data_IF_611754801161
#
_entry.id   IF_611754801161
#
_cell.length_a   1.000
_cell.length_b   1.000
_cell.length_c   1.000
_cell.angle_alpha   90.00
_cell.angle_beta   90.00
_cell.angle_gamma   90.00
#
_symmetry.space_group_name_H-M   'P 1'
#
loop_
_entity.id
_entity.type
_entity.pdbx_description
1 polymer ?
#
# COMPACT_ATOMS: atom_id res chain seq x y z
N UNK A 1 10.45 -33.66 1.62
CA UNK A 1 10.26 -32.75 1.08
C UNK A 1 10.27 -31.43 1.90
N UNK A 2 10.58 -30.29 1.98
CA UNK A 2 10.02 -29.18 3.15
C UNK A 2 8.60 -28.61 1.57
N UNK A 3 7.22 -28.93 3.07
CA UNK A 3 6.14 -28.63 2.24
C UNK A 3 6.44 -26.71 1.87
N UNK A 4 6.24 -26.54 0.80
CA UNK A 4 6.42 -25.23 -0.03
C UNK A 4 5.08 -24.17 0.44
N UNK A 5 4.47 -24.06 0.94
CA UNK A 5 3.63 -23.25 1.64
C UNK A 5 3.93 -21.52 1.57
N UNK A 6 3.43 -20.97 0.40
CA UNK A 6 3.59 -19.50 0.23
C UNK A 6 2.34 -19.09 0.67
N UNK A 7 2.68 -18.39 2.02
CA UNK A 7 1.58 -17.43 2.35
C UNK A 7 0.96 -16.15 1.40
N UNK A 8 0.12 -15.55 1.00
CA UNK A 8 -0.30 -14.43 0.47
C UNK A 8 -1.46 -13.42 1.49
N UNK A 9 -0.59 -12.28 1.54
CA UNK A 9 -0.71 -11.93 2.74
C UNK A 9 -1.63 -10.20 1.98
N UNK A 10 -3.05 -10.17 2.33
CA UNK A 10 -3.72 -9.14 1.29
C UNK A 10 -5.11 -8.80 2.25
N UNK A 11 -5.35 -7.68 1.71
CA UNK A 11 -6.44 -6.98 2.80
C UNK A 11 -5.84 -5.87 3.48
N UNK A 12 -6.33 -5.76 5.02
CA UNK A 12 -5.43 -4.55 5.89
C UNK A 12 -6.47 -3.53 5.86
N UNK A 13 -6.39 -2.71 6.82
CA UNK A 13 -7.04 -1.64 7.67
C UNK A 13 -6.88 -0.92 6.91
N UNK A 14 -7.07 -0.78 5.83
CA UNK A 14 -7.00 0.35 4.43
C UNK A 14 -8.16 1.10 3.66
N UNK A 15 -8.06 2.23 3.35
CA UNK A 15 -8.85 2.82 1.95
C UNK A 15 -9.04 1.94 1.10
N UNK A 16 -7.72 0.86 0.53
CA UNK A 16 -7.35 0.64 -0.59
C UNK A 16 -7.71 -0.80 -0.23
N UNK A 17 -8.35 -1.63 0.46
CA UNK A 17 -8.33 -2.85 0.77
C UNK A 17 -9.20 -3.65 -0.27
N UNK A 18 -10.01 -3.27 -0.93
CA UNK A 18 -10.53 -3.99 -1.92
C UNK A 18 -9.69 -4.14 -3.37
N UNK A 19 -8.87 -2.83 -3.33
CA UNK A 19 -7.65 -3.31 -4.48
C UNK A 19 -6.79 -4.42 -4.09
N UNK A 20 -6.11 -4.07 -3.02
CA UNK A 20 -5.37 -5.40 -2.24
C UNK A 20 -6.21 -7.11 -2.43
N UNK A 21 -7.29 -6.54 -1.79
CA UNK A 21 -8.02 -8.26 -2.33
C UNK A 21 -8.11 -8.49 -4.03
N UNK A 22 -8.05 -7.68 -4.70
CA UNK A 22 -7.67 -7.70 -6.31
C UNK A 22 -6.84 -8.78 -6.94
N UNK A 23 -5.44 -7.69 -5.99
CA UNK A 23 -3.99 -8.30 -6.42
C UNK A 23 -3.89 -9.35 -6.17
N UNK A 24 -4.36 -9.78 -4.70
CA UNK A 24 -4.38 -11.26 -4.24
C UNK A 24 -4.47 -12.31 -5.26
N UNK A 25 -5.72 -12.36 -5.41
CA UNK A 25 -6.69 -13.31 -6.13
C UNK A 25 -5.69 -12.77 -7.95
N UNK A 26 -5.14 -11.81 -8.39
CA UNK A 26 -4.14 -12.52 -9.78
C UNK A 26 -2.62 -12.81 -9.13
N UNK A 27 -2.57 -12.53 -8.04
CA UNK A 27 -1.45 -13.56 -7.73
C UNK A 27 -1.57 -15.05 -7.56
N UNK A 28 -2.62 -14.88 -6.41
CA UNK A 28 -2.91 -16.85 -6.31
C UNK A 28 -3.79 -17.61 -8.11
N UNK A 29 -4.02 -16.94 -8.72
CA UNK A 29 -4.15 -17.20 -9.88
C UNK A 29 -3.08 -17.60 -11.01
N UNK A 30 -2.17 -16.52 -10.70
CA UNK A 30 -0.81 -16.71 -11.46
C UNK A 30 0.31 -18.11 -11.02
N UNK A 31 -0.21 -17.90 -9.67
CA UNK A 31 0.51 -19.07 -8.86
C UNK A 31 -0.10 -20.53 -9.08
N UNK A 32 -1.70 -20.59 -9.85
CA UNK A 32 -1.87 -22.03 -9.59
C UNK A 32 -1.76 -23.18 -9.94
N UNK A 33 -0.71 -22.76 -11.08
CA UNK A 33 0.25 -23.65 -12.03
C UNK A 33 1.64 -24.07 -11.35
N UNK A 34 2.50 -23.76 -10.10
CA UNK A 34 2.98 -23.50 -9.46
C UNK A 34 3.30 -24.69 -8.84
N UNK A 35 4.81 -25.05 -8.15
CA UNK A 35 5.20 -26.41 -6.90
C UNK A 35 4.57 -25.42 -5.82
N UNK A 36 4.43 -24.56 -5.59
CA UNK A 36 3.86 -24.18 -4.13
C UNK A 36 2.19 -24.17 -3.73
N UNK A 37 2.23 -24.76 -2.32
CA UNK A 37 0.60 -24.73 -1.93
C UNK A 37 0.76 -23.05 -0.97
N UNK A 38 -0.64 -22.58 -2.25
CA UNK A 38 -0.78 -21.21 -1.86
C UNK A 38 -1.76 -21.59 -0.26
N UNK A 39 -1.37 -20.56 0.59
CA UNK A 39 -2.19 -20.42 1.97
C UNK A 39 -2.95 -18.73 2.04
N UNK A 40 -4.25 -18.11 2.09
CA UNK A 40 -4.84 -17.03 1.75
C UNK A 40 -4.58 -16.49 3.57
N UNK A 41 -3.53 -15.46 3.57
CA UNK A 41 -3.81 -14.54 4.76
C UNK A 41 -4.44 -13.48 4.76
N UNK A 42 -6.31 -13.10 5.11
CA UNK A 42 -6.74 -12.49 4.72
C UNK A 42 -6.62 -11.10 5.84
N UNK A 43 -6.27 -10.27 6.03
CA UNK A 43 -6.59 -9.03 7.46
C UNK A 43 -7.89 -8.41 6.70
N UNK A 44 -8.73 -8.50 8.10
CA UNK A 44 -10.08 -8.06 7.50
C UNK A 44 -10.04 -5.99 7.75
N UNK A 45 -11.13 -5.41 7.19
CA UNK A 45 -10.96 -3.92 7.51
C UNK A 45 -10.89 -3.31 8.93
N UNK A 46 -11.18 -4.64 10.08
CA UNK A 46 -11.16 -4.10 11.55
C UNK A 46 -9.82 -4.95 11.96
N UNK A 47 -8.87 -5.73 11.21
CA UNK A 47 -7.30 -6.22 11.82
C UNK A 47 -7.25 -6.76 11.86
N UNK A 48 -8.11 -8.02 11.63
CA UNK A 48 -8.40 -9.26 11.66
C UNK A 48 -8.03 -10.06 11.10
N UNK A 49 -7.09 -11.23 11.40
CA UNK A 49 -6.09 -12.32 10.41
C UNK A 49 -6.83 -13.98 10.26
N UNK A 50 -7.48 -13.86 8.92
CA UNK A 50 -8.14 -14.67 8.58
C UNK A 50 -7.56 -15.65 7.74
N UNK A 51 -7.99 -16.95 7.64
CA UNK A 51 -6.99 -17.99 6.41
C UNK A 51 -8.16 -18.75 6.35
N UNK A 52 -8.35 -19.57 5.04
CA UNK A 52 -8.91 -20.49 4.73
C UNK A 52 -9.55 -20.54 3.21
N UNK A 53 -9.69 -21.64 2.41
CA UNK A 53 -9.84 -21.75 1.06
C UNK A 53 -10.97 -21.19 0.86
N UNK A 54 -12.23 -20.48 1.24
CA UNK A 54 -13.22 -19.22 0.89
C UNK A 54 -12.35 -18.12 0.58
N UNK A 55 -11.26 -17.69 1.39
CA UNK A 55 -10.35 -16.38 1.09
C UNK A 55 -9.62 -16.45 -0.50
N UNK A 56 -10.16 -17.89 -1.17
CA UNK A 56 -9.34 -17.80 -2.73
C UNK A 56 -10.33 -17.87 -3.61
N UNK A 57 -11.39 -17.27 -3.63
CA UNK A 57 -12.80 -16.94 -4.45
C UNK A 57 -12.96 -15.70 -4.34
N UNK A 58 -12.79 -14.76 -5.27
CA UNK A 58 -13.21 -13.09 -5.01
C UNK A 58 -14.77 -13.47 -4.87
N UNK A 59 -15.88 -14.12 -5.84
CA UNK A 59 -16.98 -14.20 -5.43
C UNK A 59 -17.39 -14.02 -4.38
N UNK A 60 -16.81 -14.74 -3.35
CA UNK A 60 -17.13 -14.54 -1.75
C UNK A 60 -16.71 -13.40 -1.09
N UNK A 61 -16.09 -12.42 -1.77
CA UNK A 61 -15.81 -10.89 -1.22
C UNK A 61 -16.54 -9.78 -0.90
N UNK A 62 -18.47 -10.62 -2.14
CA UNK A 62 -19.37 -9.69 -1.88
C UNK A 62 -20.09 -9.21 -0.76
N UNK A 63 -20.21 -10.63 0.13
CA UNK A 63 -20.93 -11.10 1.30
C UNK A 63 -19.73 -11.15 2.41
N UNK A 64 -18.87 -9.59 3.32
CA UNK A 64 -17.86 -10.04 3.88
C UNK A 64 -18.34 -11.07 5.16
N UNK A 65 -19.61 -10.63 6.16
CA UNK A 65 -20.32 -11.30 6.94
C UNK A 65 -19.71 -12.85 6.69
N UNK A 66 -20.47 -13.18 5.49
CA UNK A 66 -20.70 -14.56 5.21
C UNK A 66 -19.34 -14.92 5.46
N UNK A 67 -18.10 -14.65 4.07
CA UNK A 67 -17.42 -14.91 4.44
C UNK A 67 -15.95 -14.82 5.48
N UNK A 68 -16.24 -14.27 6.38
CA UNK A 68 -15.31 -13.74 7.80
C UNK A 68 -15.75 -14.90 8.73
N UNK A 69 -17.13 -15.34 8.72
CA UNK A 69 -17.39 -16.18 9.67
C UNK A 69 -17.35 -17.47 8.78
N UNK A 70 -17.40 -17.94 7.78
CA UNK A 70 -16.95 -18.99 7.16
C UNK A 70 -15.27 -19.33 7.58
N UNK A 71 -14.66 -18.26 7.20
CA UNK A 71 -12.93 -18.23 7.12
C UNK A 71 -12.61 -18.98 9.20
N UNK A 72 -11.27 -19.18 9.64
CA UNK A 72 -10.49 -19.19 10.49
C UNK A 72 -9.31 -18.12 11.15
N UNK A 73 -9.80 -17.78 12.30
CA UNK A 73 -8.83 -17.13 13.11
C UNK A 73 -7.70 -17.55 12.74
N UNK A 74 -6.51 -17.27 12.85
CA UNK A 74 -4.56 -17.04 12.31
C UNK A 74 -3.79 -16.53 13.18
N UNK A 75 -2.99 -17.13 13.30
CA UNK A 75 -1.69 -16.29 13.84
C UNK A 75 -0.31 -16.57 13.57
N UNK A 76 1.27 -16.02 12.91
CA UNK A 76 1.93 -16.57 13.36
C UNK A 76 2.87 -17.04 14.53
N UNK A 77 2.76 -18.54 14.23
CA UNK A 77 3.28 -19.10 15.59
C UNK A 77 5.49 -19.60 15.52
N UNK A 78 5.54 -20.00 16.44
CA UNK A 78 6.96 -20.25 16.41
C UNK A 78 6.79 -21.90 17.07
N UNK A 79 7.62 -23.41 16.60
CA UNK A 79 7.97 -24.38 17.34
C UNK A 79 9.04 -23.87 17.79
N UNK A 80 9.40 -24.99 19.05
CA UNK A 80 9.94 -25.45 19.71
C UNK A 80 11.54 -25.13 19.10
N UNK A 81 11.70 -25.55 17.82
CA UNK A 81 12.91 -25.18 17.12
C UNK A 81 12.95 -23.62 16.03
N UNK A 82 12.13 -22.84 16.26
CA UNK A 82 12.01 -21.41 15.88
C UNK A 82 11.91 -21.79 14.39
N UNK A 83 10.75 -22.20 14.28
CA UNK A 83 10.11 -22.56 12.79
C UNK A 83 8.72 -21.82 12.50
N UNK A 84 8.73 -21.22 11.84
CA UNK A 84 7.59 -20.03 11.59
C UNK A 84 6.15 -20.81 10.86
N UNK A 85 5.13 -21.10 11.70
CA UNK A 85 3.54 -21.89 11.17
C UNK A 85 2.88 -20.35 11.03
N UNK A 86 1.89 -20.11 9.84
CA UNK A 86 0.84 -20.03 9.89
C UNK A 86 -0.42 -20.80 10.74
N UNK A 87 -0.85 -20.62 12.08
CA UNK A 87 -1.59 -21.41 12.54
C UNK A 87 -3.03 -21.07 12.60
N UNK A 88 -3.65 -22.01 12.20
CA UNK A 88 -5.03 -21.48 13.15
C UNK A 88 -5.30 -21.45 14.52
N UNK A 89 -6.47 -20.67 14.96
CA UNK A 89 -6.47 -20.68 15.92
C UNK A 89 -8.13 -21.42 16.74
N UNK A 90 -9.01 -21.40 15.83
CA UNK A 90 -10.31 -22.33 16.02
C UNK A 90 -10.43 -23.58 15.48
N UNK A 91 -10.79 -24.31 15.62
CA UNK A 91 -11.30 -25.87 14.90
C UNK A 91 -12.97 -25.88 14.97
N UNK A 92 -13.56 -25.76 13.48
CA UNK A 92 -14.58 -26.16 13.43
C UNK A 92 -15.24 -27.20 13.69
N UNK A 93 -16.10 -27.62 14.49
CA UNK A 93 -16.40 -28.94 14.47
C UNK A 93 -16.12 -30.07 16.11
N UNK A 94 -16.37 -30.66 16.22
CA UNK A 94 -16.24 -31.58 17.44
C UNK A 94 -14.82 -32.64 17.29
N UNK A 95 -13.74 -32.90 16.29
CA UNK A 95 -13.16 -33.48 15.84
C UNK A 95 -12.00 -32.81 15.20
N UNK A 96 -12.61 -31.93 14.77
CA UNK A 96 -11.26 -30.97 14.29
C UNK A 96 -10.02 -30.71 14.53
N UNK A 97 -8.86 -30.67 13.99
CA UNK A 97 -7.67 -29.97 14.35
C UNK A 97 -7.18 -28.66 13.47
N UNK A 98 -7.03 -27.72 14.42
CA UNK A 98 -6.64 -26.13 14.10
C UNK A 98 -5.16 -27.12 13.22
N UNK A 99 -5.95 -26.57 11.60
CA UNK A 99 -4.18 -26.59 11.01
C UNK A 99 -3.30 -26.01 10.76
N UNK A 100 -2.23 -26.13 10.95
CA UNK A 100 -0.72 -25.21 10.68
C UNK A 100 0.10 -25.68 9.61
N UNK A 101 0.19 -24.22 8.86
CA UNK A 101 1.11 -24.72 7.54
C UNK A 101 2.49 -23.77 7.75
N UNK A 102 3.57 -24.56 7.64
CA UNK A 102 4.84 -24.07 7.92
C UNK A 102 5.24 -23.44 6.55
N UNK A 103 5.55 -22.01 6.51
CA UNK A 103 5.84 -20.92 6.32
C UNK A 103 7.16 -20.82 5.48
N UNK A 104 6.82 -21.17 4.08
CA UNK A 104 7.96 -20.60 3.39
C UNK A 104 8.54 -19.78 2.81
N UNK A 105 7.48 -18.80 2.56
CA UNK A 105 7.58 -16.89 2.40
C UNK A 105 6.15 -16.36 2.25
N UNK A 106 6.29 -15.58 2.34
CA UNK A 106 5.03 -14.52 2.27
C UNK A 106 5.03 -14.21 0.75
N UNK A 107 4.24 -13.88 0.06
CA UNK A 107 3.64 -12.82 -0.71
C UNK A 107 3.00 -11.42 -0.54
N UNK A 108 3.64 -10.56 -0.83
CA UNK A 108 2.40 -9.18 -0.01
C UNK A 108 2.12 -8.48 -1.06
N UNK A 109 0.32 -8.77 -0.98
CA UNK A 109 -0.27 -8.14 -1.90
C UNK A 109 -1.29 -7.05 -1.42
N UNK A 110 -0.49 -6.19 -0.55
CA UNK A 110 -1.26 -4.90 0.26
C UNK A 110 -1.40 -3.98 -0.41
N UNK A 111 -1.93 -2.71 -0.30
CA UNK A 111 -2.39 -1.57 -0.86
C UNK A 111 -2.42 -0.61 0.53
N UNK A 112 -1.85 0.46 0.44
CA UNK A 112 -1.62 1.17 1.65
C UNK A 112 -1.40 0.81 3.08
N UNK A 113 -1.28 1.95 3.84
CA UNK A 113 -1.51 1.64 4.96
C UNK A 113 -0.12 0.96 5.74
N UNK A 114 -0.72 0.03 6.51
CA UNK A 114 0.33 -0.95 7.54
C UNK A 114 1.03 -2.14 6.20
N UNK A 115 0.39 -2.62 5.04
CA UNK A 115 1.29 -3.24 4.21
C UNK A 115 2.05 -2.53 3.62
N UNK A 116 1.91 -1.41 2.89
CA UNK A 116 3.31 -0.83 2.56
C UNK A 116 4.28 0.04 3.44
N UNK A 117 3.80 0.62 4.70
CA UNK A 117 4.33 1.81 5.59
C UNK A 117 5.93 1.08 6.02
N UNK A 118 6.14 -0.39 6.12
CA UNK A 118 6.70 -1.20 6.92
C UNK A 118 6.42 -1.94 8.21
N UNK A 119 5.09 -2.18 8.53
CA UNK A 119 4.42 -2.41 9.60
C UNK A 119 4.41 -3.76 9.28
N UNK A 120 3.82 -5.01 8.29
CA UNK A 120 3.92 -6.15 7.97
C UNK A 120 5.22 -6.70 7.60
N UNK A 121 6.31 -5.62 6.87
CA UNK A 121 7.44 -5.98 6.41
C UNK A 121 8.08 -6.49 7.51
N UNK A 122 7.94 -5.23 8.92
CA UNK A 122 8.26 -6.16 10.09
C UNK A 122 7.80 -6.87 11.27
N UNK A 123 7.05 -7.35 11.36
CA UNK A 123 5.93 -8.64 11.27
C UNK A 123 6.78 -10.01 11.10
N UNK A 124 7.24 -9.64 9.33
CA UNK A 124 7.94 -11.04 8.56
C UNK A 124 9.67 -10.72 9.06
N UNK A 125 9.71 -9.74 9.47
CA UNK A 125 11.35 -9.63 9.92
C UNK A 125 11.41 -10.33 11.32
N UNK A 126 10.56 -10.00 12.17
CA UNK A 126 10.55 -10.59 13.10
C UNK A 126 10.11 -12.01 13.84
N UNK A 127 9.02 -12.35 12.33
CA UNK A 127 9.15 -14.23 12.75
C UNK A 127 10.04 -14.93 11.64
N UNK A 128 11.33 -14.15 11.54
CA UNK A 128 12.29 -14.89 10.35
C UNK A 128 11.49 -15.28 8.88
N UNK A 129 10.67 -14.58 8.77
CA UNK A 129 9.91 -15.06 7.83
C UNK A 129 10.20 -14.19 6.48
N UNK A 130 10.80 -14.68 5.03
CA UNK A 130 11.26 -14.64 3.93
C UNK A 130 9.82 -13.76 3.07
N UNK A 131 9.83 -12.83 2.98
CA UNK A 131 8.83 -12.12 2.03
C UNK A 131 9.32 -11.49 1.09
N UNK A 132 8.51 -10.77 -0.19
CA UNK A 132 8.35 -10.19 -1.61
C UNK A 132 8.43 -8.87 -1.01
N UNK A 133 9.06 -7.67 -1.91
CA UNK A 133 9.35 -6.67 -1.81
C UNK A 133 10.23 -5.94 -1.24
N UNK A 134 9.82 -4.91 -0.75
CA UNK A 134 10.77 -4.04 -0.16
C UNK A 134 10.48 -4.35 1.57
N UNK A 135 11.96 -4.04 2.25
CA UNK A 135 11.84 -4.52 3.62
C UNK A 135 11.68 -2.96 4.32
N UNK A 136 11.55 -3.37 5.95
CA UNK A 136 10.61 -2.22 6.87
C UNK A 136 11.32 -0.73 6.39
N UNK A 137 12.77 -0.21 6.54
CA UNK A 137 12.96 0.54 6.26
C UNK A 137 13.02 1.42 5.00
N UNK A 138 12.75 0.74 3.53
CA UNK A 138 12.42 1.23 2.23
C UNK A 138 11.04 1.33 2.03
N UNK A 139 10.21 0.59 2.48
CA UNK A 139 8.79 0.64 2.84
C UNK A 139 8.28 2.16 3.69
N UNK A 140 8.76 2.07 4.71
CA UNK A 140 8.39 3.27 5.59
C UNK A 140 9.42 4.67 5.08
N UNK A 141 10.01 4.84 4.07
CA UNK A 141 10.58 5.65 3.51
C UNK A 141 9.38 6.22 2.39
N UNK A 142 9.41 5.24 1.44
CA UNK A 142 8.37 4.66 0.25
C UNK A 142 7.00 5.36 0.70
N UNK A 143 7.00 5.32 2.08
CA UNK A 143 5.16 5.74 1.94
C UNK A 143 5.31 7.52 2.44
N UNK A 144 6.37 7.53 3.21
CA UNK A 144 6.59 8.94 3.57
C UNK A 144 7.00 9.91 2.37
N UNK A 145 6.13 10.64 1.61
CA UNK A 145 6.60 11.63 0.66
C UNK A 145 8.19 12.65 0.83
N UNK A 146 7.74 13.14 2.18
CA UNK A 146 9.02 14.22 2.43
C UNK A 146 10.52 13.67 2.37
N UNK A 147 10.27 12.08 3.08
CA UNK A 147 11.45 11.30 3.68
C UNK A 147 11.68 10.75 2.50
N UNK A 148 10.82 10.27 1.11
CA UNK A 148 11.14 9.79 -0.36
C UNK A 148 12.12 11.11 -0.62
N UNK A 149 11.63 12.48 -0.95
CA UNK A 149 11.81 13.70 -1.66
C UNK A 149 13.10 13.90 -0.89
N UNK A 150 13.34 13.91 0.45
CA UNK A 150 14.95 14.42 1.11
C UNK A 150 15.87 13.11 0.87
N UNK A 151 15.72 11.73 0.48
CA UNK A 151 16.32 10.51 0.25
C UNK A 151 16.43 10.98 -1.13
N UNK A 152 15.77 11.47 -2.29
CA UNK A 152 16.14 11.29 -3.84
C UNK A 152 17.02 12.85 -3.70
N UNK A 153 16.51 13.77 -3.36
CA UNK A 153 17.49 14.82 -2.85
C UNK A 153 19.22 14.66 -2.24
N UNK A 154 19.25 14.02 -1.34
CA UNK A 154 20.69 13.91 -1.13
C UNK A 154 21.52 12.59 -2.02
N UNK A 155 20.63 12.39 -2.67
CA UNK A 155 21.29 11.17 -3.88
C UNK A 155 21.31 12.26 -5.08
N UNK A 156 21.12 13.22 -5.19
CA UNK A 156 20.73 14.37 -6.55
C UNK A 156 19.59 13.67 -7.45
N UNK A 157 18.95 13.32 -6.96
CA UNK A 157 17.49 13.01 -7.68
C UNK A 157 16.75 14.04 -7.58
N UNK A 158 15.95 14.79 -9.04
CA UNK A 158 15.43 16.12 -8.73
C UNK A 158 13.96 15.75 -8.48
N UNK A 159 13.82 16.49 -7.62
CA UNK A 159 12.39 16.54 -6.84
C UNK A 159 11.62 17.92 -7.24
N UNK A 160 10.61 17.98 -7.43
CA UNK A 160 9.49 19.41 -7.06
C UNK A 160 9.83 20.01 -6.01
N UNK A 161 10.25 21.27 -5.92
CA UNK A 161 10.47 21.86 -4.85
C UNK A 161 9.18 21.49 -4.06
N UNK A 162 9.28 22.05 -2.74
CA UNK A 162 7.92 21.76 -1.58
C UNK A 162 8.62 22.22 -0.39
N UNK A 163 7.59 22.71 0.19
CA UNK A 163 7.64 22.49 2.22
C UNK A 163 6.58 21.61 2.95
N UNK A 164 7.11 21.07 3.75
CA UNK A 164 5.86 20.26 4.62
C UNK A 164 5.98 21.28 5.70
N UNK A 165 4.87 20.39 6.56
CA UNK A 165 4.29 21.25 8.02
C UNK A 165 3.49 19.92 8.39
N UNK A 166 3.35 20.03 9.57
CA UNK A 166 2.43 19.78 10.89
C UNK A 166 1.33 20.72 11.03
N UNK A 167 0.41 19.84 10.88
CA UNK A 167 -1.15 20.64 11.75
C UNK A 167 -1.10 21.51 12.90
N UNK A 168 -0.06 21.25 13.74
CA UNK A 168 0.40 22.21 15.25
C UNK A 168 0.94 22.88 14.55
N UNK A 169 2.03 22.80 13.43
CA UNK A 169 2.19 24.22 12.19
C UNK A 169 1.53 25.23 11.85
N UNK A 170 0.84 24.83 11.43
CA UNK A 170 -0.46 25.39 10.19
C UNK A 170 -1.45 26.10 11.69
N UNK A 171 -1.48 25.58 12.91
CA UNK A 171 -2.39 26.46 14.10
C UNK A 171 -1.91 27.75 14.35
N UNK A 172 0.14 27.17 14.62
CA UNK A 172 0.04 28.64 15.28
C UNK A 172 1.06 29.51 14.00
N UNK A 173 1.47 29.17 12.65
CA UNK A 173 2.76 29.17 11.81
C UNK A 173 1.87 29.48 10.44
N UNK A 174 0.43 29.52 10.21
CA UNK A 174 0.11 29.97 9.00
C UNK A 174 0.20 30.80 7.98
N UNK A 175 0.58 32.23 8.77
CA UNK A 175 0.56 33.53 7.61
C UNK A 175 2.46 33.00 7.31
N UNK A 176 3.40 32.21 7.97
CA UNK A 176 5.01 31.69 7.22
C UNK A 176 4.72 30.63 6.07
N UNK A 177 3.52 29.51 6.93
CA UNK A 177 3.60 28.79 5.41
C UNK A 177 2.71 29.49 4.43
N UNK A 178 1.79 29.96 4.41
CA UNK A 178 1.72 31.07 2.98
C UNK A 178 2.71 31.46 2.69
N UNK A 179 3.20 32.39 3.27
CA UNK A 179 4.58 32.93 2.46
C UNK A 179 5.40 31.95 1.98
N UNK A 180 5.80 30.75 2.29
CA UNK A 180 6.55 30.58 2.02
C UNK A 180 6.16 29.00 0.76
N UNK A 181 4.57 28.49 0.71
CA UNK A 181 4.15 28.40 -0.28
C UNK A 181 3.88 29.55 -1.62
N UNK A 182 4.26 30.68 -1.81
CA UNK A 182 3.81 31.97 -2.45
C UNK A 182 5.29 31.95 -2.93
N UNK A 183 6.12 31.77 -2.46
CA UNK A 183 7.85 31.81 -2.76
C UNK A 183 7.84 30.64 -3.80
N UNK A 184 7.11 29.57 -4.01
CA UNK A 184 7.17 28.12 -4.45
C UNK A 184 6.46 28.83 -5.77
N UNK A 185 5.04 29.97 -5.71
CA UNK A 185 4.50 29.79 -6.76
C UNK A 185 3.71 29.16 -7.25
N UNK A 186 2.26 29.71 -7.68
CA UNK A 186 1.31 28.80 -8.38
C UNK A 186 1.33 28.61 -9.40
N UNK A 187 0.68 27.22 -10.19
CA UNK A 187 -0.08 26.19 -9.45
C UNK A 187 0.72 26.10 -8.25
N UNK A 188 -0.08 25.26 -7.20
CA UNK A 188 0.78 24.13 -6.22
C UNK A 188 -0.30 22.74 -6.19
N UNK A 189 0.57 21.92 -5.97
CA UNK A 189 -0.42 20.52 -5.12
C UNK A 189 0.04 20.45 -4.00
N UNK A 190 -0.97 20.45 -3.05
CA UNK A 190 -1.33 19.92 -1.91
C UNK A 190 -1.65 18.21 -1.53
N UNK A 191 -0.94 17.45 -0.39
CA UNK A 191 -1.04 16.08 -0.61
C UNK A 191 -0.60 16.02 0.91
N UNK A 192 -1.55 15.26 1.52
CA UNK A 192 -1.15 14.01 2.93
C UNK A 192 -0.03 13.23 2.31
N UNK A 193 1.21 13.28 3.58
CA UNK A 193 2.74 12.80 3.23
C UNK A 193 2.28 11.63 3.14
N UNK A 194 1.83 10.85 4.16
CA UNK A 194 1.54 9.24 3.96
C UNK A 194 0.80 8.18 3.58
N UNK A 195 -0.55 8.50 2.64
CA UNK A 195 -1.46 7.88 2.14
C UNK A 195 -1.33 8.00 0.96
N UNK A 196 -1.56 6.56 0.07
CA UNK A 196 -1.76 6.44 -1.33
C UNK A 196 -2.79 7.39 -2.12
N UNK A 197 -3.19 6.43 -3.60
CA UNK A 197 -4.23 6.69 -4.15
C UNK A 197 -4.66 8.04 -4.13
N UNK A 198 -4.07 9.13 -4.72
CA UNK A 198 -4.53 10.34 -4.79
C UNK A 198 -5.75 10.72 -3.88
N UNK A 199 -5.56 10.21 -2.59
CA UNK A 199 -6.55 10.63 -1.12
C UNK A 199 -6.13 11.84 -1.20
N UNK A 200 -7.11 12.80 -0.90
CA UNK A 200 -6.92 13.98 0.11
C UNK A 200 -5.71 15.06 -0.85
N UNK A 201 -5.74 14.59 -2.13
CA UNK A 201 -4.83 15.15 -3.31
C UNK A 201 -5.37 16.38 -4.16
N UNK A 202 -4.83 17.39 -3.63
CA UNK A 202 -6.05 19.01 -4.83
C UNK A 202 -4.64 20.00 -5.24
N UNK A 203 -4.85 19.89 -6.66
CA UNK A 203 -4.14 20.92 -6.90
C UNK A 203 -4.47 22.26 -7.12
N UNK A 204 -4.13 23.56 -6.27
CA UNK A 204 -4.66 24.55 -5.98
C UNK A 204 -3.69 25.68 -7.04
N UNK A 205 -4.60 27.07 -7.09
CA UNK A 205 -4.17 28.41 -8.17
C UNK A 205 -3.81 29.22 -7.29
N UNK A 206 -4.35 29.72 -6.47
CA UNK A 206 -4.49 30.86 -5.38
C UNK A 206 -4.46 30.17 -4.06
N UNK A 207 -4.36 31.38 -3.34
CA UNK A 207 -3.72 31.30 -1.76
C UNK A 207 -5.60 30.81 -0.96
N UNK A 208 -6.26 31.17 -1.32
CA UNK A 208 -7.53 31.06 -0.78
C UNK A 208 -8.02 29.65 -0.66
N UNK A 209 -7.88 28.95 -2.45
CA UNK A 209 -7.85 27.71 -2.58
C UNK A 209 -6.72 26.59 -1.73
N UNK A 210 -5.54 27.47 -1.46
CA UNK A 210 -4.81 26.54 -0.82
C UNK A 210 -5.38 26.53 0.63
N UNK A 211 -5.39 26.99 1.59
CA UNK A 211 -5.78 27.38 2.66
C UNK A 211 -7.15 26.26 3.10
N UNK A 212 -8.41 26.46 1.93
CA UNK A 212 -9.15 25.64 1.90
C UNK A 212 -8.89 23.85 1.67
N UNK A 213 -7.65 23.50 0.78
CA UNK A 213 -7.00 22.49 0.54
C UNK A 213 -6.49 21.90 1.43
N UNK A 214 -5.82 22.74 2.14
CA UNK A 214 -4.60 22.13 3.66
C UNK A 214 -5.43 22.05 4.43
N UNK A 215 -6.81 22.80 4.63
CA UNK A 215 -7.73 22.83 5.98
C UNK A 215 -8.55 20.85 5.98
N UNK A 216 -8.67 20.87 4.55
CA UNK A 216 -9.28 19.50 3.82
C UNK A 216 -8.53 18.33 3.95
N UNK A 217 -7.41 18.69 3.31
CA UNK A 217 -6.19 17.60 3.53
C UNK A 217 -5.80 17.30 5.12
N UNK A 218 -5.53 17.91 6.14
CA UNK A 218 -6.19 17.30 7.89
C UNK A 218 -6.97 16.57 7.89
N UNK A 219 -7.46 16.16 7.67
CA UNK A 219 -8.80 15.12 7.76
C UNK A 219 -8.41 13.69 7.74
N UNK A 220 -6.96 13.73 6.85
CA UNK A 220 -6.62 12.70 6.03
C UNK A 220 -5.01 12.20 6.68
N UNK A 221 -4.36 13.51 6.70
CA UNK A 221 -2.76 12.98 7.65
C UNK A 221 -2.25 14.16 8.10
N UNK A 222 -1.66 14.81 9.39
CA UNK A 222 -1.11 15.35 10.16
C UNK A 222 -0.45 16.02 9.83
N UNK A 223 0.38 15.20 8.55
CA UNK A 223 1.41 15.84 7.83
C UNK A 223 1.10 16.23 6.73
N UNK A 224 1.83 16.99 6.37
CA UNK A 224 0.96 17.55 4.63
C UNK A 224 2.31 17.98 3.95
N UNK A 225 2.68 17.85 2.77
CA UNK A 225 3.16 18.21 1.45
C UNK A 225 2.61 19.59 0.41
N UNK A 226 3.33 20.29 0.32
CA UNK A 226 2.94 21.43 -0.47
C UNK A 226 3.70 21.00 -1.67
N UNK A 227 3.77 21.38 -2.78
CA UNK A 227 4.69 21.07 -3.79
C UNK A 227 4.25 22.19 -5.19
N UNK A 228 5.22 22.49 -6.00
CA UNK A 228 5.14 22.81 -7.14
C UNK A 228 4.42 22.27 -8.15
N UNK A 229 3.36 22.37 -8.88
CA UNK A 229 2.80 21.94 -9.75
C UNK A 229 3.45 21.94 -11.13
N UNK A 230 4.29 21.30 -11.74
CA UNK A 230 4.81 20.33 -12.99
C UNK A 230 3.53 20.90 -14.41
N UNK A 231 4.16 21.26 -15.30
CA UNK A 231 3.19 21.94 -16.37
C UNK A 231 3.66 21.92 -17.66
N UNK A 232 3.55 21.69 -18.71
CA UNK A 232 3.09 20.35 -19.40
C UNK A 232 3.28 19.48 -17.75
N UNK A 233 2.67 18.60 -17.36
CA UNK A 233 2.92 17.26 -16.68
C UNK A 233 2.46 16.08 -17.68
N UNK A 234 4.01 15.60 -17.82
CA UNK A 234 4.15 14.01 -17.98
C UNK A 234 4.33 13.02 -16.99
N UNK A 235 3.19 11.96 -16.95
CA UNK A 235 3.87 11.18 -15.76
C UNK A 235 4.70 9.93 -16.72
N UNK A 236 5.61 9.09 -16.01
CA UNK A 236 6.43 8.19 -17.16
C UNK A 236 6.30 6.93 -15.63
N UNK A 237 5.94 5.58 -15.96
CA UNK A 237 5.94 4.52 -14.95
C UNK A 237 7.55 3.77 -15.40
N UNK A 238 7.89 3.27 -14.43
CA UNK A 238 8.81 2.20 -14.77
C UNK A 238 8.61 1.25 -13.41
N UNK A 239 8.34 0.24 -13.78
CA UNK A 239 8.45 -0.80 -12.43
C UNK A 239 10.20 -1.67 -12.55
N UNK A 240 10.41 -2.15 -11.72
CA UNK A 240 11.36 -2.65 -11.27
C UNK A 240 11.20 -3.47 -10.51
N UNK A 241 12.76 -4.86 -10.85
CA UNK A 241 12.18 -6.45 -10.37
C UNK A 241 13.69 -6.80 -10.07
N UNK A 242 14.01 -7.10 -8.83
CA UNK A 242 14.84 -7.91 -8.93
C UNK A 242 15.56 -7.28 -7.14
N UNK A 243 17.32 -7.84 -6.81
CA UNK A 243 17.53 -7.11 -5.42
C UNK A 243 18.64 -6.24 -5.42
N UNK A 244 19.15 -6.00 -4.73
CA UNK A 244 20.13 -4.70 -4.86
C UNK A 244 21.80 -5.07 -5.31
N UNK A 245 22.05 -6.26 -6.02
CA UNK A 245 23.23 -6.70 -6.62
C UNK A 245 22.49 -6.91 -8.01
N UNK A 246 21.22 -7.43 -8.49
CA UNK A 246 20.93 -7.38 -9.66
C UNK A 246 19.28 -7.73 -9.50
N UNK A 247 19.26 -6.24 -10.43
CA UNK A 247 17.38 -5.90 -10.63
C UNK A 247 17.62 -5.54 -12.28
N UNK A 248 16.44 -5.41 -12.69
CA UNK A 248 15.81 -5.24 -14.30
C UNK A 248 14.54 -4.53 -14.13
N UNK A 249 14.66 -3.27 -15.26
CA UNK A 249 13.30 -2.37 -15.23
C UNK A 249 12.65 -2.76 -16.32
N UNK A 250 11.49 -2.36 -16.66
CA UNK A 250 10.67 -2.77 -17.67
C UNK A 250 10.68 -1.61 -18.22
N UNK A 251 9.97 -1.51 -19.75
CA UNK A 251 9.34 -0.50 -20.57
C UNK A 251 9.26 0.48 -19.64
N UNK A 252 9.40 1.64 -20.12
CA UNK A 252 8.51 3.12 -19.25
C UNK A 252 7.41 2.77 -20.15
N UNK A 253 6.42 3.25 -19.01
CA UNK A 253 4.96 3.56 -19.43
C UNK A 253 4.18 4.71 -20.00
N UNK A 254 3.58 5.00 -20.15
CA UNK A 254 2.95 6.44 -19.85
C UNK A 254 0.91 6.07 -19.82
N UNK A 255 0.94 7.03 -18.44
CA UNK A 255 -0.27 6.11 -18.34
C UNK A 255 -1.10 7.67 -19.27
N UNK A 256 -2.19 7.49 -20.29
CA UNK A 256 -2.94 8.09 -20.49
C UNK A 256 -4.34 8.54 -19.88
N UNK A 257 -4.25 9.95 -18.97
CA UNK A 257 -5.30 10.59 -18.60
C UNK A 257 -6.03 11.33 -18.93
N UNK A 258 -7.90 10.95 -19.25
CA UNK A 258 -8.64 12.40 -19.67
C UNK A 258 -8.57 13.96 -18.95
N UNK A 259 -7.61 13.74 -17.59
CA UNK A 259 -7.70 15.03 -17.01
C UNK A 259 -6.41 15.02 -16.52
N UNK A 260 -5.50 16.23 -15.83
CA UNK A 260 -3.88 16.66 -15.65
C UNK A 260 -3.74 16.07 -14.55
N UNK A 261 -4.92 14.99 -13.75
CA UNK A 261 -4.22 14.42 -13.03
C UNK A 261 -4.69 13.45 -12.91
N UNK A 262 -4.18 11.68 -12.36
CA UNK A 262 -5.29 10.50 -12.20
C UNK A 262 -5.63 10.60 -11.08
N UNK A 263 -6.86 10.20 -10.53
CA UNK A 263 -7.57 10.85 -9.19
C UNK A 263 -8.02 8.82 -8.87
N UNK A 264 -8.14 8.49 -7.99
CA UNK A 264 -8.66 7.42 -7.31
C UNK A 264 -9.80 6.74 -7.85
N UNK A 265 -10.99 7.52 -8.28
CA UNK A 265 -11.95 7.06 -9.47
C UNK A 265 -11.38 7.02 -10.79
N UNK A 266 -10.66 7.46 -11.48
CA UNK A 266 -9.65 7.41 -12.72
C UNK A 266 -9.28 5.85 -12.73
N UNK A 267 -8.56 5.49 -11.59
CA UNK A 267 -7.71 4.28 -11.71
C UNK A 267 -8.07 3.37 -11.27
N UNK A 268 -9.52 3.74 -10.65
CA UNK A 268 -10.31 2.34 -9.82
C UNK A 268 -11.80 1.95 -9.65
N UNK A 269 -12.41 3.32 -10.35
CA UNK A 269 -14.22 3.02 -10.68
C UNK A 269 -13.92 3.45 -11.66
N UNK A 270 -13.29 3.82 -13.02
CA UNK A 270 -13.84 3.54 -14.20
C UNK A 270 -13.85 2.52 -15.50
N UNK A 271 -15.00 2.05 -14.69
CA UNK A 271 -15.17 0.57 -15.24
C UNK A 271 -15.20 0.73 -16.96
N UNK A 272 -14.46 1.97 -17.58
CA UNK A 272 -14.50 1.88 -19.08
C UNK A 272 -13.06 1.68 -19.67
N UNK A 273 -13.07 0.56 -20.00
CA UNK A 273 -11.48 0.05 -21.19
C UNK A 273 -10.68 1.53 -21.38
N UNK A 274 -9.67 1.82 -20.57
CA UNK A 274 -8.40 2.36 -20.96
C UNK A 274 -7.50 1.62 -22.22
N UNK A 275 -8.33 1.95 -23.46
CA UNK A 275 -7.57 1.09 -24.73
C UNK A 275 -5.56 1.31 -23.80
N UNK A 276 -5.00 0.21 -23.81
CA UNK A 276 -4.08 0.20 -23.84
C UNK A 276 -3.65 0.27 -25.07
N UNK A 277 -2.83 1.22 -25.58
CA UNK A 277 -2.14 1.65 -26.22
C UNK A 277 -0.31 1.72 -26.29
#
# INVERSE_FOLDING_TARGET
MIEKNLIVAFGGVSPEHEVSVLTAMQVMSALGNSTYTIVPLYITKSGRWLTGESLMDLSNFKELDTLEASAMSCSFVKDEAGRTFLKQQDAKGLFAKPRSFPVYAVVTAFHGSEGENGSFQGVCEMYNIPFTGSGVLASSVGMDKVKAKQLCEANNIPVTPSLDFYESDWDVHQKAILQEADLLGYPLVVKPCSLGSSIGVKKVDEEESLIEAIETAFRYDAHLLVEKAIHPLMEINCSVMGSTENCRASVCERPLGNTETLSFEDKYQSGGGADKG
#
